data_IF_889372418334
#
_entry.id   IF_889372418334
#
_cell.length_a   1.000
_cell.length_b   1.000
_cell.length_c   1.000
_cell.angle_alpha   90.00
_cell.angle_beta   90.00
_cell.angle_gamma   90.00
#
_symmetry.space_group_name_H-M   'P 1'
#
loop_
_entity.id
_entity.type
_entity.pdbx_description
1 polymer ?
#
# COMPACT_ATOMS: atom_id res chain seq x y z
N UNK A 1 -61.67 13.01 -8.37
CA UNK A 1 -61.49 12.00 -8.33
C UNK A 1 -59.77 11.40 -8.03
N UNK A 2 -59.36 10.97 -6.97
CA UNK A 2 -58.02 10.93 -6.39
C UNK A 2 -57.92 9.67 -6.66
N UNK A 3 -57.31 8.70 -7.53
CA UNK A 3 -56.57 7.62 -7.22
C UNK A 3 -55.56 7.21 -6.10
N UNK A 4 -55.43 6.93 -5.62
CA UNK A 4 -54.39 6.92 -4.19
C UNK A 4 -54.04 4.95 -4.82
N UNK A 5 -52.71 4.86 -5.61
CA UNK A 5 -51.96 3.95 -5.63
C UNK A 5 -51.22 3.36 -4.75
N UNK A 6 -51.64 1.75 -3.98
CA UNK A 6 -51.33 1.52 -3.00
C UNK A 6 -50.06 0.65 -3.55
N UNK A 7 -48.80 1.06 -3.19
CA UNK A 7 -47.35 0.06 -3.72
C UNK A 7 -47.45 -1.29 -2.33
N UNK A 8 -48.12 -2.50 -3.03
CA UNK A 8 -47.68 -3.11 -2.26
C UNK A 8 -46.11 -3.29 -1.45
N UNK A 9 -45.61 -3.68 -0.21
CA UNK A 9 -44.72 -4.15 -0.23
C UNK A 9 -43.98 -5.74 -0.58
N UNK A 10 -43.02 -6.50 -1.05
CA UNK A 10 -42.89 -7.75 -1.64
C UNK A 10 -42.53 -8.03 -0.26
N UNK A 11 -43.25 -9.02 0.48
CA UNK A 11 -43.09 -10.12 1.53
C UNK A 11 -41.67 -10.50 1.16
N UNK A 12 -40.77 -10.60 1.90
CA UNK A 12 -38.95 -11.12 1.81
C UNK A 12 -39.65 -12.63 2.29
N UNK A 13 -39.37 -13.29 1.58
CA UNK A 13 -39.25 -15.08 1.76
C UNK A 13 -38.32 -15.45 2.71
N UNK A 14 -38.80 -15.85 4.11
CA UNK A 14 -37.86 -16.19 5.12
C UNK A 14 -36.12 -16.70 5.02
N UNK A 15 -35.99 -16.46 5.97
CA UNK A 15 -34.37 -16.18 6.50
C UNK A 15 -34.31 -17.85 6.03
N UNK A 16 -33.34 -18.45 4.97
CA UNK A 16 -32.76 -19.64 4.71
C UNK A 16 -31.80 -20.00 6.01
N UNK A 17 -32.32 -21.25 6.74
CA UNK A 17 -31.18 -21.48 8.18
C UNK A 17 -30.20 -21.99 7.50
N UNK A 18 -29.37 -21.48 7.50
CA UNK A 18 -27.42 -22.32 7.26
C UNK A 18 -27.37 -23.42 8.19
N UNK A 19 -27.37 -24.80 7.32
CA UNK A 19 -27.47 -25.92 8.01
C UNK A 19 -25.85 -25.82 8.25
N UNK A 20 -25.47 -25.97 9.70
CA UNK A 20 -24.65 -26.10 10.01
C UNK A 20 -23.11 -25.55 10.40
N UNK A 21 -23.00 -24.45 11.32
CA UNK A 21 -21.76 -24.43 11.46
C UNK A 21 -20.99 -25.68 12.02
N UNK A 22 -20.22 -26.23 11.55
CA UNK A 22 -19.28 -27.18 12.22
C UNK A 22 -18.23 -26.41 13.07
N UNK A 23 -18.36 -26.81 14.08
CA UNK A 23 -17.20 -26.33 15.61
C UNK A 23 -15.99 -26.75 14.70
N UNK A 24 -15.01 -25.78 14.96
CA UNK A 24 -13.74 -25.74 14.63
C UNK A 24 -12.64 -26.70 14.85
N UNK A 25 -12.51 -27.74 14.15
CA UNK A 25 -11.51 -28.88 14.97
C UNK A 25 -10.82 -28.21 15.28
N UNK A 26 -10.30 -28.62 16.93
CA UNK A 26 -9.10 -28.67 17.48
C UNK A 26 -7.96 -28.50 16.91
N UNK A 27 -7.09 -27.51 16.18
CA UNK A 27 -5.63 -27.77 16.00
C UNK A 27 -4.77 -28.88 16.59
N UNK A 28 -4.11 -29.49 16.02
CA UNK A 28 -3.60 -30.82 17.30
C UNK A 28 -2.31 -29.64 17.49
N UNK A 29 -2.50 -30.10 19.06
CA UNK A 29 -1.51 -29.52 19.93
C UNK A 29 -0.07 -29.86 19.10
N UNK A 30 0.53 -28.68 19.30
CA UNK A 30 1.91 -28.40 18.62
C UNK A 30 2.50 -29.45 19.71
N UNK A 31 3.14 -30.19 19.59
CA UNK A 31 4.19 -31.18 20.42
C UNK A 31 5.02 -30.16 21.02
N UNK A 32 5.40 -30.63 21.91
CA UNK A 32 6.66 -29.52 22.83
C UNK A 32 7.48 -29.88 21.58
N UNK A 33 8.70 -29.66 20.79
CA UNK A 33 9.82 -30.34 20.20
C UNK A 33 10.57 -30.08 21.50
N UNK A 34 10.98 -30.68 22.30
CA UNK A 34 11.97 -31.25 23.47
C UNK A 34 13.14 -31.19 22.09
N UNK A 35 13.73 -29.86 21.97
CA UNK A 35 14.94 -30.13 21.45
C UNK A 35 16.06 -30.91 22.66
N UNK A 36 16.23 -32.33 22.43
CA UNK A 36 17.35 -32.76 22.44
C UNK A 36 18.13 -32.58 22.78
N UNK A 37 19.09 -32.24 23.21
CA UNK A 37 20.41 -31.66 23.56
C UNK A 37 20.95 -32.60 22.57
N UNK A 38 20.93 -32.63 21.44
CA UNK A 38 22.06 -33.55 20.32
C UNK A 38 23.54 -33.30 20.69
N UNK A 39 24.00 -34.09 21.92
CA UNK A 39 25.99 -33.90 21.58
C UNK A 39 26.56 -34.06 20.79
N UNK A 40 26.11 -34.59 19.42
CA UNK A 40 26.48 -34.80 17.87
C UNK A 40 25.99 -33.19 16.80
N UNK A 41 25.78 -32.25 17.39
CA UNK A 41 25.52 -30.96 16.71
C UNK A 41 26.78 -30.94 16.04
N UNK A 42 27.15 -30.79 15.16
CA UNK A 42 28.44 -30.20 14.10
C UNK A 42 28.22 -28.94 14.76
N UNK A 43 27.54 -27.85 15.61
CA UNK A 43 27.52 -26.92 15.75
C UNK A 43 27.87 -26.64 17.35
N UNK A 44 28.65 -27.83 17.84
CA UNK A 44 29.01 -27.88 19.56
C UNK A 44 30.12 -27.16 19.33
N UNK A 45 31.21 -27.51 18.68
CA UNK A 45 32.14 -26.99 18.83
C UNK A 45 32.93 -25.68 18.19
N UNK A 46 31.92 -24.79 17.97
CA UNK A 46 32.16 -22.98 17.43
C UNK A 46 32.20 -22.15 19.03
N UNK A 47 32.65 -22.71 20.02
CA UNK A 47 32.84 -22.01 21.17
C UNK A 47 34.37 -22.19 21.34
N UNK A 48 34.72 -22.59 21.13
CA UNK A 48 36.33 -22.49 21.36
C UNK A 48 37.25 -21.56 20.19
N UNK A 49 36.88 -21.05 19.55
CA UNK A 49 37.50 -20.08 18.54
C UNK A 49 38.39 -18.99 19.05
N UNK A 50 39.35 -19.18 19.27
CA UNK A 50 40.00 -17.70 19.95
C UNK A 50 39.69 -16.43 19.30
N UNK A 51 39.13 -15.66 19.73
CA UNK A 51 38.84 -14.40 18.91
C UNK A 51 40.13 -13.39 18.63
N UNK A 52 40.51 -14.06 17.56
CA UNK A 52 41.54 -12.94 16.94
C UNK A 52 40.42 -11.57 16.86
N UNK A 53 41.40 -10.65 18.34
CA UNK A 53 41.27 -9.54 18.15
C UNK A 53 41.55 -9.22 16.36
N UNK A 54 40.48 -9.39 15.52
CA UNK A 54 40.78 -8.28 14.35
C UNK A 54 40.41 -7.01 14.50
N UNK A 55 41.38 -6.43 14.84
CA UNK A 55 41.70 -4.93 15.09
C UNK A 55 40.44 -4.52 13.95
N UNK A 56 39.34 -4.34 14.25
CA UNK A 56 38.53 -3.32 13.59
C UNK A 56 39.19 -2.21 13.63
N UNK A 57 39.88 -1.84 11.77
CA UNK A 57 40.00 -0.42 11.12
C UNK A 57 38.96 0.00 11.00
N UNK A 58 38.73 0.65 12.00
CA UNK A 58 37.40 1.80 12.05
C UNK A 58 38.21 2.44 10.71
N UNK A 59 37.92 1.86 9.56
CA UNK A 59 37.52 2.44 8.20
C UNK A 59 36.63 3.16 7.96
N UNK A 60 36.18 4.37 8.62
CA UNK A 60 34.44 5.03 8.50
C UNK A 60 34.98 5.44 7.22
N UNK A 61 34.81 4.82 5.78
CA UNK A 61 34.49 4.74 4.90
C UNK A 61 33.52 4.17 4.93
N UNK A 62 32.01 5.35 5.27
CA UNK A 62 30.71 5.18 5.04
C UNK A 62 30.91 5.62 3.72
N UNK A 63 30.92 4.36 3.03
CA UNK A 63 30.46 4.64 1.51
C UNK A 63 28.54 4.79 1.70
N UNK A 64 28.00 5.75 2.22
CA UNK A 64 27.22 5.98 2.07
C UNK A 64 26.62 5.88 0.43
N UNK A 65 26.21 4.70 0.20
CA UNK A 65 25.25 4.40 -1.39
C UNK A 65 24.48 5.86 -1.71
N UNK A 66 25.03 6.24 -2.55
CA UNK A 66 23.94 7.39 -3.16
C UNK A 66 22.27 7.45 -3.06
N UNK A 67 21.85 7.78 -2.02
CA UNK A 67 20.24 7.57 -2.10
C UNK A 67 19.68 7.80 -3.45
N UNK A 68 19.57 6.80 -4.13
CA UNK A 68 18.59 7.49 -5.40
C UNK A 68 18.32 8.97 -5.35
N UNK A 69 18.50 9.77 -6.02
CA UNK A 69 17.84 11.40 -5.53
C UNK A 69 16.61 10.99 -6.19
N UNK A 70 14.96 10.57 -6.25
CA UNK A 70 13.98 11.07 -7.07
C UNK A 70 14.38 12.27 -7.64
N UNK A 71 14.15 12.27 -8.94
CA UNK A 71 14.43 13.40 -9.97
C UNK A 71 12.72 13.70 -9.92
N UNK A 72 12.26 14.50 -10.33
CA UNK A 72 10.79 15.35 -10.76
C UNK A 72 10.94 15.59 -12.18
N UNK A 73 10.13 14.87 -12.75
CA UNK A 73 9.76 14.76 -14.06
C UNK A 73 8.84 15.72 -14.52
N UNK A 74 7.68 15.56 -14.01
CA UNK A 74 6.38 16.56 -14.41
C UNK A 74 6.48 17.14 -12.68
N UNK A 75 5.63 18.38 -13.00
CA UNK A 75 5.05 19.15 -11.71
C UNK A 75 3.93 20.25 -12.21
N UNK A 76 3.21 19.81 -11.53
CA UNK A 76 1.92 20.74 -11.70
C UNK A 76 0.83 21.22 -10.87
N UNK A 77 0.79 22.66 -9.96
CA UNK A 77 0.18 23.22 -9.36
C UNK A 77 -1.36 23.43 -9.50
N UNK A 78 -2.14 23.49 -8.59
CA UNK A 78 -3.43 24.16 -9.00
C UNK A 78 -3.65 25.54 -9.30
N UNK A 79 -2.98 26.27 -9.42
CA UNK A 79 -2.88 27.99 -9.76
C UNK A 79 -2.62 28.24 -10.77
N UNK A 80 -1.88 26.62 -11.96
CA UNK A 80 -1.62 27.12 -13.19
C UNK A 80 -2.26 26.33 -13.75
N UNK A 81 -3.23 25.18 -13.41
CA UNK A 81 -3.58 23.77 -14.16
C UNK A 81 -5.16 23.68 -13.47
N UNK A 82 -6.33 23.52 -14.03
CA UNK A 82 -7.46 23.05 -13.47
C UNK A 82 -7.20 21.35 -13.51
N UNK A 83 -7.10 21.06 -12.26
CA UNK A 83 -7.27 19.70 -12.14
C UNK A 83 -9.05 19.05 -12.03
N UNK A 84 -9.21 18.10 -13.21
CA UNK A 84 -10.22 17.50 -14.18
C UNK A 84 -9.96 15.89 -13.93
N UNK A 85 -11.18 15.36 -14.14
CA UNK A 85 -11.47 13.72 -15.09
C UNK A 85 -10.45 13.66 -15.91
N UNK A 86 -10.67 14.58 -16.88
CA UNK A 86 -9.75 14.76 -18.51
C UNK A 86 -7.98 14.48 -17.96
N UNK A 87 -7.94 15.37 -16.77
CA UNK A 87 -6.46 15.73 -16.61
C UNK A 87 -5.73 14.66 -16.21
N UNK A 88 -6.48 13.80 -15.31
CA UNK A 88 -5.66 12.26 -14.60
C UNK A 88 -5.53 11.72 -15.38
N UNK A 89 -7.11 11.76 -16.61
CA UNK A 89 -7.19 10.18 -17.38
C UNK A 89 -6.08 9.92 -18.91
N UNK A 90 -5.63 11.56 -19.23
CA UNK A 90 -5.09 11.84 -19.66
C UNK A 90 -3.02 11.93 -19.78
N UNK A 91 -3.32 12.95 -18.65
CA UNK A 91 -1.50 13.09 -18.28
C UNK A 91 -1.42 11.97 -17.47
N UNK A 92 -1.84 11.16 -16.23
CA UNK A 92 -1.48 10.20 -15.49
C UNK A 92 -2.48 8.84 -16.32
N UNK A 93 -2.53 8.37 -17.19
CA UNK A 93 -3.23 7.45 -17.31
C UNK A 93 -2.07 5.96 -17.13
N UNK A 94 -1.14 6.14 -17.40
CA UNK A 94 -0.45 5.15 -16.45
C UNK A 94 -0.84 4.58 -15.50
N UNK A 95 -0.85 5.71 -14.67
CA UNK A 95 -1.21 5.36 -13.02
C UNK A 95 -2.35 4.90 -12.69
N UNK A 96 -3.27 4.96 -13.77
CA UNK A 96 -5.11 4.59 -13.65
C UNK A 96 -5.14 3.68 -13.97
N UNK A 97 -5.82 2.66 -12.67
CA UNK A 97 -6.08 0.96 -13.35
C UNK A 97 -4.82 -0.03 -12.74
N UNK A 98 -3.86 0.75 -12.45
CA UNK A 98 -2.57 -0.30 -12.20
C UNK A 98 -1.31 0.57 -11.49
N UNK A 99 -0.36 -0.23 -10.97
CA UNK A 99 0.77 0.48 -10.73
C UNK A 99 1.11 0.43 -12.09
N UNK A 100 2.27 2.17 -11.61
CA UNK A 100 2.93 2.92 -13.04
C UNK A 100 4.19 1.43 -13.05
N UNK A 101 4.81 0.79 -14.49
CA UNK A 101 5.43 -0.08 -14.69
C UNK A 101 6.65 0.30 -15.00
N UNK A 102 6.66 1.91 -15.10
CA UNK A 102 7.96 2.71 -15.54
C UNK A 102 9.05 2.69 -14.29
N UNK A 103 8.84 2.50 -12.98
CA UNK A 103 9.30 3.32 -12.04
C UNK A 103 9.13 4.63 -11.26
N UNK A 104 8.27 5.01 -12.29
CA UNK A 104 7.78 6.38 -11.85
C UNK A 104 6.91 6.44 -10.50
N UNK A 105 7.08 7.17 -9.63
CA UNK A 105 6.15 7.62 -8.48
C UNK A 105 5.00 8.18 -8.59
N UNK A 106 3.94 8.73 -8.30
CA UNK A 106 3.00 9.84 -8.38
C UNK A 106 2.31 10.57 -7.18
N UNK A 107 3.25 11.38 -7.11
CA UNK A 107 2.55 12.62 -5.70
C UNK A 107 1.22 13.24 -6.01
N UNK A 108 0.68 13.30 -4.85
CA UNK A 108 -0.39 14.28 -4.93
C UNK A 108 -0.17 14.83 -3.47
N UNK A 109 -0.28 16.53 -3.60
CA UNK A 109 -0.70 17.01 -2.18
C UNK A 109 -1.87 17.91 -2.13
N UNK A 110 -1.69 17.99 -0.91
CA UNK A 110 -2.87 18.68 -0.14
C UNK A 110 -2.58 19.57 0.71
N UNK A 111 -3.44 20.82 0.79
CA UNK A 111 -3.00 21.68 2.34
C UNK A 111 -2.74 20.77 3.43
N UNK A 112 -2.84 19.79 3.48
CA UNK A 112 -2.72 18.87 5.35
C UNK A 112 -1.81 17.83 5.13
N UNK A 113 -1.93 17.45 3.37
CA UNK A 113 -0.99 15.98 3.53
C UNK A 113 -0.34 15.54 2.05
N UNK A 114 0.49 14.58 2.16
CA UNK A 114 0.93 14.57 0.81
C UNK A 114 1.02 13.48 0.79
N UNK A 115 0.70 12.59 -0.26
CA UNK A 115 0.43 11.12 -0.62
C UNK A 115 1.47 10.39 -1.81
N UNK A 116 2.08 9.23 -1.95
CA UNK A 116 2.64 8.61 -2.72
C UNK A 116 2.22 7.60 -2.76
N UNK A 117 1.72 8.08 -4.23
CA UNK A 117 0.42 7.36 -4.80
C UNK A 117 0.87 5.94 -5.76
N UNK A 118 0.57 4.76 -5.32
CA UNK A 118 0.78 3.56 -6.06
C UNK A 118 0.07 3.62 -7.56
N UNK A 119 -1.52 3.40 -6.91
CA UNK A 119 -1.92 3.79 -8.55
C UNK A 119 -3.58 4.56 -8.09
N UNK A 120 -4.33 4.76 -9.62
CA UNK A 120 -5.47 5.52 -9.36
C UNK A 120 -6.35 4.46 -9.54
N UNK A 121 -6.99 4.04 -8.27
CA UNK A 121 -8.29 3.03 -8.87
C UNK A 121 -9.55 3.51 -9.58
N UNK A 122 -9.83 5.03 -9.22
CA UNK A 122 -10.87 5.09 -9.95
C UNK A 122 -11.00 7.11 -10.07
N UNK A 123 -10.95 6.93 -11.70
CA UNK A 123 -11.48 8.60 -11.68
C UNK A 123 -12.90 9.28 -12.26
N UNK A 124 -13.11 9.89 -11.01
CA UNK A 124 -14.87 10.10 -10.91
C UNK A 124 -15.18 12.01 -11.64
N UNK A 125 -15.97 12.02 -11.68
CA UNK A 125 -16.20 13.94 -11.71
C UNK A 125 -16.11 14.40 -10.64
N UNK A 126 -15.72 14.29 -9.48
CA UNK A 126 -15.38 15.09 -8.32
C UNK A 126 -14.46 14.80 -7.49
N UNK A 127 -13.47 13.77 -8.16
CA UNK A 127 -12.13 13.11 -7.48
C UNK A 127 -11.64 12.27 -8.05
N UNK A 128 -10.82 12.00 -7.28
CA UNK A 128 -9.84 10.16 -7.72
C UNK A 128 -10.21 9.64 -6.53
N UNK A 129 -10.18 8.55 -6.65
CA UNK A 129 -9.83 7.01 -5.59
C UNK A 129 -8.38 6.43 -5.56
N UNK A 130 -7.79 6.56 -4.82
CA UNK A 130 -6.38 5.66 -5.14
C UNK A 130 -5.47 5.42 -3.91
N UNK A 131 -4.91 4.22 -4.08
CA UNK A 131 -3.95 3.17 -3.12
C UNK A 131 -2.81 4.14 -2.87
N UNK A 132 -2.23 4.33 -1.56
CA UNK A 132 -1.08 4.78 -1.25
C UNK A 132 -0.85 3.93 -0.50
N UNK A 133 0.76 3.56 0.03
CA UNK A 133 1.56 3.20 1.31
C UNK A 133 1.40 4.06 2.56
N UNK A 134 1.11 3.89 3.50
CA UNK A 134 0.99 4.58 4.90
C UNK A 134 1.59 3.45 6.00
N UNK A 135 2.90 3.63 6.73
CA UNK A 135 3.25 2.60 8.01
C UNK A 135 3.38 1.23 7.07
N UNK A 136 3.50 0.86 5.68
CA UNK A 136 3.71 -0.61 5.48
C UNK A 136 2.56 -1.22 4.81
N UNK A 137 1.48 -0.47 5.00
CA UNK A 137 0.05 -1.09 4.96
C UNK A 137 -0.73 -0.36 3.43
N UNK A 138 -1.27 -0.87 2.97
CA UNK A 138 -1.96 -0.24 1.86
C UNK A 138 -3.35 0.09 2.15
N UNK A 139 -3.51 1.28 1.79
CA UNK A 139 -4.50 2.74 2.30
C UNK A 139 -5.04 2.91 0.83
N UNK A 140 -6.68 2.89 0.76
CA UNK A 140 -7.05 3.78 -0.62
C UNK A 140 -7.56 5.00 0.32
N UNK A 141 -7.59 5.94 -0.44
CA UNK A 141 -8.15 7.35 0.01
C UNK A 141 -8.96 7.84 -1.21
N UNK A 142 -10.07 8.76 -0.83
CA UNK A 142 -11.01 9.67 -1.85
C UNK A 142 -10.86 10.94 -1.71
N UNK A 143 -9.67 11.79 -2.81
CA UNK A 143 -9.95 13.11 -2.56
C UNK A 143 -10.17 13.99 -3.84
N UNK A 144 -11.41 14.68 -3.25
CA UNK A 144 -12.07 15.72 -4.79
C UNK A 144 -10.78 16.65 -5.18
N UNK A 145 -11.08 16.88 -6.77
CA UNK A 145 -10.15 17.52 -7.15
C UNK A 145 -9.76 19.29 -6.67
N UNK A 146 -10.57 19.99 -5.90
CA UNK A 146 -10.44 20.99 -5.23
C UNK A 146 -9.68 20.92 -4.30
N UNK A 147 -9.66 19.71 -3.20
CA UNK A 147 -8.48 19.72 -2.58
C UNK A 147 -6.99 19.18 -2.78
N UNK A 148 -6.68 18.97 -4.06
CA UNK A 148 -5.20 19.00 -4.76
C UNK A 148 -4.86 20.28 -4.97
N UNK A 149 -4.12 20.54 -4.60
CA UNK A 149 -2.91 21.54 -4.56
C UNK A 149 -2.03 21.41 -5.67
N UNK A 150 -1.41 20.36 -5.59
CA UNK A 150 -0.47 20.08 -6.77
C UNK A 150 0.03 18.75 -6.84
N UNK A 151 0.16 18.62 -8.16
CA UNK A 151 0.57 16.79 -8.93
C UNK A 151 2.31 17.15 -9.36
N UNK A 152 2.28 15.65 -9.03
CA UNK A 152 4.41 15.68 -8.89
C UNK A 152 4.19 14.06 -9.41
N UNK A 153 5.43 14.36 -10.54
CA UNK A 153 5.73 12.70 -10.93
C UNK A 153 6.97 12.79 -10.72
N UNK A 154 7.45 11.74 -9.63
CA UNK A 154 9.22 11.08 -9.44
C UNK A 154 9.22 10.03 -9.99
N UNK A 155 10.79 10.31 -11.31
CA UNK A 155 11.24 9.37 -11.76
C UNK A 155 12.34 8.65 -10.82
N UNK A 156 12.89 7.40 -10.88
CA UNK A 156 13.95 7.59 -10.82
C UNK A 156 15.41 7.81 -11.60
N UNK A 157 16.48 8.36 -11.23
CA UNK A 157 17.80 8.67 -11.62
C UNK A 157 18.36 7.84 -11.99
#
# INVERSE_FOLDING_TARGET
>A
ATSATQFASPSVPGAAELPGTTPPTPLPAVRDLKYEDDPDSPYANLTDGAVEETQFVDDSATATAPVPVAKSLEHYHSSEYEFTPEFFSEYFAQFVGGAATTGEALILRTNANEYSIHHISIVDATGLQFIFASQGQWMEEFLTYADITEVEVLGHA
#
